data_IF_633376450684
#
_entry.id   IF_633376450684
#
_cell.length_a   1.000
_cell.length_b   1.000
_cell.length_c   1.000
_cell.angle_alpha   90.00
_cell.angle_beta   90.00
_cell.angle_gamma   90.00
#
_symmetry.space_group_name_H-M   'P 1'
#
loop_
_entity.id
_entity.type
_entity.pdbx_description
1 polymer ?
#
# COMPACT_ATOMS: atom_id res chain seq x y z
N UNK A 1 -6.24 10.12 23.91
CA UNK A 1 -4.25 10.05 24.18
C UNK A 1 -3.96 9.32 23.34
N UNK A 2 -2.77 10.44 22.93
CA UNK A 2 -2.02 9.77 21.58
C UNK A 2 -0.57 9.00 22.56
N UNK A 3 -0.30 7.89 21.98
CA UNK A 3 0.14 6.88 22.76
C UNK A 3 1.74 7.36 23.38
N UNK A 4 2.28 6.90 24.24
CA UNK A 4 3.59 6.87 24.66
C UNK A 4 4.91 6.42 24.04
N UNK A 5 5.27 7.22 22.71
CA UNK A 5 6.12 7.28 22.21
C UNK A 5 7.08 8.51 22.84
N UNK A 6 8.31 8.24 23.02
CA UNK A 6 9.23 9.56 23.36
C UNK A 6 10.27 9.32 22.26
N UNK A 7 10.79 10.74 22.05
CA UNK A 7 11.41 11.06 20.63
C UNK A 7 12.51 11.69 21.42
N UNK A 8 13.68 11.05 21.00
CA UNK A 8 15.26 12.02 21.74
C UNK A 8 15.98 12.74 20.14
N UNK A 9 16.58 13.83 20.17
CA UNK A 9 17.40 14.35 18.97
C UNK A 9 18.48 14.12 19.17
N UNK A 10 19.13 12.98 18.59
CA UNK A 10 20.89 13.11 18.80
C UNK A 10 21.85 13.89 18.31
N UNK A 11 21.25 14.84 17.25
CA UNK A 11 22.21 16.08 16.63
C UNK A 11 22.11 16.47 15.38
N UNK A 12 22.52 16.78 14.61
CA UNK A 12 22.59 17.42 13.64
C UNK A 12 23.53 16.35 12.77
N UNK A 13 23.19 16.06 11.89
CA UNK A 13 24.15 15.07 10.53
C UNK A 13 23.91 15.61 9.22
N UNK A 14 25.42 15.53 8.54
CA UNK A 14 25.21 16.38 7.47
C UNK A 14 25.23 15.63 5.93
N UNK A 15 24.70 16.34 5.24
CA UNK A 15 23.84 15.96 3.77
C UNK A 15 24.27 14.47 3.16
N UNK A 16 26.05 14.44 3.41
CA UNK A 16 26.85 13.84 2.88
C UNK A 16 26.78 12.85 3.44
N UNK A 17 26.57 12.10 4.91
CA UNK A 17 26.75 11.15 5.39
C UNK A 17 25.30 10.75 5.69
N UNK A 18 24.25 11.15 5.71
CA UNK A 18 22.88 11.22 5.43
C UNK A 18 22.48 10.07 4.49
N UNK A 19 23.69 10.58 3.04
CA UNK A 19 23.01 10.33 2.02
C UNK A 19 24.28 8.96 2.03
N UNK A 20 24.99 8.52 2.49
CA UNK A 20 25.62 7.60 2.52
C UNK A 20 25.46 6.42 3.46
N UNK A 21 24.66 6.84 4.31
CA UNK A 21 23.37 5.68 5.24
C UNK A 21 24.36 4.99 6.58
N UNK A 22 25.38 5.50 6.60
CA UNK A 22 26.22 4.94 7.73
C UNK A 22 26.19 5.42 8.89
N UNK A 23 25.13 6.16 9.06
CA UNK A 23 23.91 6.58 10.42
C UNK A 23 23.21 5.48 10.85
N UNK A 24 22.82 5.09 9.67
CA UNK A 24 21.64 4.45 10.34
C UNK A 24 22.31 2.42 10.25
N UNK A 25 23.29 2.32 10.19
CA UNK A 25 23.68 0.60 10.40
C UNK A 25 24.26 1.10 12.13
N UNK A 26 24.26 -0.26 12.18
CA UNK A 26 24.05 -0.23 13.77
C UNK A 26 25.48 -0.52 14.21
N UNK A 27 25.64 0.72 15.38
CA UNK A 27 26.88 0.57 16.05
C UNK A 27 27.86 0.10 15.64
N UNK A 28 28.97 1.00 15.07
CA UNK A 28 30.41 0.07 15.68
C UNK A 28 31.43 1.66 15.49
N UNK A 29 31.32 2.00 17.31
CA UNK A 29 32.10 2.91 17.42
C UNK A 29 33.36 3.04 16.82
N UNK A 30 33.89 3.69 15.31
CA UNK A 30 35.45 3.14 15.02
C UNK A 30 36.35 3.95 16.10
N UNK A 31 36.68 3.66 17.15
CA UNK A 31 38.24 3.94 17.96
C UNK A 31 39.24 3.38 17.43
N UNK A 32 40.26 4.48 16.88
CA UNK A 32 41.38 4.24 16.18
C UNK A 32 41.89 3.47 16.77
N UNK A 33 42.84 2.33 15.58
CA UNK A 33 43.49 1.36 15.91
C UNK A 33 44.53 1.52 16.63
N UNK A 34 45.41 -0.02 17.46
CA UNK A 34 46.21 -0.43 16.89
C UNK A 34 46.06 -2.27 16.75
N UNK A 35 46.58 -3.01 16.06
CA UNK A 35 47.21 -4.28 15.92
C UNK A 35 47.45 -4.79 17.57
N UNK A 36 47.12 -6.13 17.29
CA UNK A 36 47.23 -7.57 17.47
C UNK A 36 45.95 -8.79 16.92
N UNK A 37 47.25 -9.62 16.58
CA UNK A 37 46.85 -11.15 16.61
C UNK A 37 45.41 -11.52 16.58
N UNK A 38 44.79 -12.20 15.58
CA UNK A 38 43.19 -13.05 14.58
C UNK A 38 42.94 -14.12 15.80
N UNK A 39 41.87 -14.27 16.26
CA UNK A 39 41.19 -15.44 16.34
C UNK A 39 40.25 -15.90 15.04
N UNK A 40 39.92 -17.80 15.00
CA UNK A 40 39.35 -18.37 14.02
C UNK A 40 38.19 -17.45 13.48
N UNK A 41 37.68 -17.75 12.18
CA UNK A 41 36.99 -17.14 11.79
C UNK A 41 35.39 -18.54 12.29
N UNK A 42 34.60 -17.29 13.04
CA UNK A 42 32.88 -18.24 12.98
C UNK A 42 32.66 -17.88 11.87
N UNK A 43 31.90 -18.92 11.37
CA UNK A 43 30.91 -19.03 10.47
C UNK A 43 30.05 -18.05 10.86
N UNK A 44 29.61 -16.80 10.69
CA UNK A 44 28.24 -15.97 10.35
C UNK A 44 27.47 -16.71 9.58
N UNK A 45 26.27 -16.96 9.60
CA UNK A 45 25.28 -17.19 8.89
C UNK A 45 25.12 -15.96 7.60
N UNK A 46 25.26 -15.89 6.53
CA UNK A 46 25.09 -14.72 6.18
C UNK A 46 23.80 -14.03 5.56
N UNK A 47 23.09 -13.19 6.80
CA UNK A 47 22.12 -12.15 7.29
C UNK A 47 21.78 -11.93 5.29
N UNK A 48 20.57 -12.52 5.18
CA UNK A 48 20.19 -12.12 3.91
C UNK A 48 19.78 -10.83 3.59
N UNK A 49 20.32 -10.02 2.64
CA UNK A 49 19.86 -8.36 2.29
C UNK A 49 18.50 -8.20 2.62
N UNK A 50 17.96 -6.72 3.99
CA UNK A 50 16.90 -6.75 3.46
C UNK A 50 16.08 -6.79 2.39
N UNK A 51 15.25 -7.25 2.30
CA UNK A 51 13.75 -7.24 0.57
C UNK A 51 12.75 -6.39 1.02
N UNK A 52 12.91 -5.19 0.37
CA UNK A 52 11.72 -3.99 0.49
C UNK A 52 10.26 -4.85 -0.64
N UNK A 53 9.51 -5.00 0.69
CA UNK A 53 8.45 -5.56 0.52
C UNK A 53 7.75 -5.29 -1.17
N UNK A 54 8.31 -4.49 -1.61
CA UNK A 54 7.48 -3.78 -3.01
C UNK A 54 8.76 -4.67 -4.54
N UNK A 55 9.42 -5.17 -4.04
CA UNK A 55 10.08 -6.07 -5.59
C UNK A 55 10.01 -7.27 -5.21
N UNK A 56 9.33 -7.92 -5.72
CA UNK A 56 9.14 -9.45 -5.88
C UNK A 56 10.12 -9.94 -7.00
N UNK A 57 10.50 -10.26 -6.54
CA UNK A 57 11.91 -10.50 -7.89
C UNK A 57 13.13 -10.13 -8.12
N UNK A 58 14.34 -11.05 -7.82
CA UNK A 58 15.99 -10.67 -8.13
C UNK A 58 15.95 -10.71 -9.21
N UNK A 59 17.04 -9.33 -9.77
CA UNK A 59 17.88 -9.60 -10.89
C UNK A 59 17.58 -9.75 -12.56
N UNK A 60 17.69 -8.91 -12.28
CA UNK A 60 18.76 -8.61 -13.96
C UNK A 60 17.81 -7.80 -15.26
N UNK A 61 18.39 -6.71 -15.26
CA UNK A 61 18.60 -6.55 -16.92
C UNK A 61 16.68 -6.69 -18.01
N UNK A 62 15.81 -5.71 -17.96
CA UNK A 62 15.77 -4.47 -19.18
C UNK A 62 14.48 -3.99 -18.94
N UNK A 63 14.36 -2.85 -19.18
CA UNK A 63 13.21 -1.78 -19.26
C UNK A 63 12.92 -0.84 -18.09
N UNK A 64 13.06 0.08 -18.46
CA UNK A 64 12.13 1.03 -18.14
C UNK A 64 10.54 0.63 -17.62
N UNK A 65 9.97 0.63 -16.25
CA UNK A 65 8.91 0.02 -16.35
C UNK A 65 7.58 0.90 -17.38
N UNK A 66 7.38 0.25 -18.41
CA UNK A 66 6.65 1.21 -19.22
C UNK A 66 5.23 1.64 -17.88
N UNK A 67 4.72 2.46 -18.37
CA UNK A 67 3.26 2.54 -17.81
C UNK A 67 2.27 1.01 -18.12
N UNK A 68 2.09 0.42 -17.77
CA UNK A 68 1.06 -0.73 -17.75
C UNK A 68 -0.17 0.26 -18.43
N UNK A 69 -0.41 0.11 -19.41
CA UNK A 69 -1.77 0.71 -20.00
C UNK A 69 -2.94 0.08 -19.29
N UNK A 70 -3.19 0.75 -18.50
CA UNK A 70 -4.49 0.16 -17.19
C UNK A 70 -5.67 -0.27 -18.19
N UNK A 71 -5.30 -1.59 -17.89
CA UNK A 71 -6.49 -2.26 -18.49
C UNK A 71 -7.91 -1.70 -18.43
N UNK A 72 -8.72 -1.84 -19.55
CA UNK A 72 -9.93 -1.25 -18.98
C UNK A 72 -10.95 -1.47 -18.00
N UNK A 73 -10.82 -0.30 -17.49
CA UNK A 73 -11.68 -0.24 -15.75
C UNK A 73 -12.46 -1.59 -15.53
N UNK A 74 -12.56 -2.55 -15.10
CA UNK A 74 -13.74 -3.39 -14.66
C UNK A 74 -13.76 -3.68 -13.07
N UNK A 75 -14.93 -4.11 -12.94
CA UNK A 75 -16.07 -4.77 -12.00
C UNK A 75 -14.73 -5.30 -10.92
N UNK A 76 -14.51 -5.42 -9.50
CA UNK A 76 -14.08 -6.27 -9.04
C UNK A 76 -14.75 -7.52 -8.90
N UNK A 77 -15.61 -7.65 -8.77
CA UNK A 77 -16.97 -8.46 -8.72
C UNK A 77 -17.75 -8.66 -9.69
N UNK A 78 -18.24 -9.78 -10.36
CA UNK A 78 -19.49 -9.89 -11.13
C UNK A 78 -20.55 -9.35 -11.20
N UNK A 79 -20.92 -7.97 -11.57
CA UNK A 79 -21.94 -7.73 -11.62
C UNK A 79 -23.20 -8.34 -12.21
N UNK A 80 -23.42 -9.79 -12.98
CA UNK A 80 -24.34 -10.42 -13.59
C UNK A 80 -24.54 -11.92 -12.51
N UNK A 81 -23.31 -11.82 -11.85
CA UNK A 81 -23.66 -13.24 -10.49
C UNK A 81 -24.40 -12.97 -10.08
N UNK A 82 -25.52 -14.52 -9.66
CA UNK A 82 -26.80 -14.29 -8.81
C UNK A 82 -26.71 -13.68 -7.25
N UNK A 83 -27.50 -12.88 -7.13
CA UNK A 83 -27.77 -12.41 -5.80
C UNK A 83 -26.20 -11.63 -5.45
N UNK A 84 -25.61 -11.58 -7.09
CA UNK A 84 -24.72 -10.05 -6.81
C UNK A 84 -25.40 -8.54 -6.29
N UNK A 85 -25.07 -8.33 -5.31
CA UNK A 85 -25.78 -6.37 -5.32
C UNK A 85 -24.82 -5.14 -5.83
N UNK A 86 -25.07 -4.69 -6.60
CA UNK A 86 -24.09 -3.94 -7.39
C UNK A 86 -25.29 -2.32 -6.88
N UNK A 87 -24.26 -1.53 -6.63
CA UNK A 87 -24.83 -0.17 -6.53
C UNK A 87 -25.14 0.74 -6.96
N UNK A 88 -25.69 1.68 -6.87
CA UNK A 88 -26.42 2.35 -8.17
C UNK A 88 -25.33 3.28 -8.13
N UNK A 89 -25.24 3.44 -9.93
CA UNK A 89 -24.53 4.47 -10.68
C UNK A 89 -24.95 6.02 -10.49
N UNK A 90 -24.06 6.80 -10.07
CA UNK A 90 -24.18 8.34 -9.72
C UNK A 90 -24.70 8.69 -11.10
N UNK A 91 -26.08 10.01 -10.63
CA UNK A 91 -26.91 10.88 -11.86
C UNK A 91 -25.75 11.77 -12.48
N UNK A 92 -25.93 12.10 -14.12
CA UNK A 92 -25.11 13.01 -14.80
C UNK A 92 -24.70 13.88 -14.43
N UNK A 93 -25.32 15.05 -13.02
CA UNK A 93 -25.30 15.88 -12.48
C UNK A 93 -24.42 15.44 -11.48
N UNK A 94 -24.31 14.39 -10.74
CA UNK A 94 -23.38 13.90 -9.56
C UNK A 94 -22.16 13.63 -9.99
N UNK A 95 -22.17 12.86 -11.32
CA UNK A 95 -20.73 13.10 -12.24
C UNK A 95 -20.07 14.00 -12.54
N UNK A 96 -20.93 15.34 -12.96
CA UNK A 96 -20.28 16.56 -13.41
C UNK A 96 -19.36 17.53 -11.65
N UNK A 97 -20.09 17.13 -11.02
CA UNK A 97 -19.88 17.74 -9.51
C UNK A 97 -18.53 17.15 -9.16
N UNK A 98 -18.94 16.01 -9.01
CA UNK A 98 -17.82 14.89 -8.46
C UNK A 98 -16.56 14.23 -8.86
N UNK A 99 -16.98 13.72 -10.66
CA UNK A 99 -15.86 13.16 -11.66
C UNK A 99 -15.17 14.58 -12.40
N UNK A 100 -14.74 15.37 -12.11
CA UNK A 100 -13.35 16.37 -12.80
C UNK A 100 -12.37 15.67 -13.53
N UNK A 101 -11.88 14.46 -13.70
CA UNK A 101 -11.42 13.72 -14.40
C UNK A 101 -11.94 13.28 -15.27
N UNK A 102 -13.03 12.84 -15.02
CA UNK A 102 -13.82 12.17 -16.38
C UNK A 102 -13.27 11.13 -16.92
N UNK A 103 -13.24 10.11 -15.46
CA UNK A 103 -12.82 8.66 -15.62
C UNK A 103 -14.18 8.34 -15.90
N UNK A 104 -13.41 6.53 -16.32
CA UNK A 104 -14.91 6.02 -16.76
C UNK A 104 -15.65 5.15 -15.58
N UNK A 105 -16.89 5.17 -15.60
CA UNK A 105 -17.86 5.04 -14.66
C UNK A 105 -17.43 2.79 -14.21
N UNK A 106 -17.48 2.89 -13.42
CA UNK A 106 -17.02 1.13 -13.37
C UNK A 106 -18.42 0.99 -12.09
N UNK A 107 -18.82 -0.75 -12.07
CA UNK A 107 -20.01 -1.04 -11.67
C UNK A 107 -19.31 -1.29 -10.09
N UNK A 108 -19.61 -1.04 -9.15
CA UNK A 108 -19.23 -1.57 -7.82
C UNK A 108 -20.19 -2.46 -6.96
N UNK A 109 -19.36 -3.83 -7.02
CA UNK A 109 -20.58 -4.54 -6.25
C UNK A 109 -20.24 -5.12 -5.45
N UNK A 110 -20.59 -5.57 -4.78
CA UNK A 110 -20.26 -5.76 -2.79
C UNK A 110 -19.69 -7.61 -3.19
N UNK A 111 -19.05 -8.01 -2.26
CA UNK A 111 -18.41 -8.73 -1.99
C UNK A 111 -19.59 -10.16 -2.05
N UNK A 112 -19.37 -11.15 -2.94
CA UNK A 112 -20.35 -11.86 -3.04
C UNK A 112 -19.72 -12.52 -1.64
N UNK A 113 -18.93 -13.32 -1.18
CA UNK A 113 -18.67 -13.50 0.32
C UNK A 113 -19.80 -13.34 1.22
N UNK A 114 -19.84 -12.08 1.09
CA UNK A 114 -20.76 -10.90 2.12
C UNK A 114 -22.49 -10.91 1.89
N UNK A 115 -22.43 -11.11 0.63
CA UNK A 115 -24.14 -10.69 -0.07
C UNK A 115 -24.36 -12.38 0.08
N UNK A 116 -24.01 -13.40 0.43
CA UNK A 116 -24.78 -14.73 0.96
C UNK A 116 -25.30 -14.47 2.31
N UNK A 117 -24.54 -13.91 2.83
CA UNK A 117 -25.19 -13.95 4.58
C UNK A 117 -25.80 -12.91 4.68
N UNK A 118 -26.03 -12.02 3.69
CA UNK A 118 -27.13 -10.50 3.85
C UNK A 118 -28.76 -11.07 4.35
N UNK A 119 -29.26 -10.66 4.98
CA UNK A 119 -30.93 -10.74 5.08
C UNK A 119 -31.24 -9.29 4.19
N UNK A 120 -32.21 -9.26 4.05
CA UNK A 120 -32.68 -8.25 2.73
C UNK A 120 -32.74 -6.61 3.25
N UNK A 121 -33.41 -6.47 4.90
CA UNK A 121 -32.85 -5.21 5.03
C UNK A 121 -31.70 -4.40 5.46
N UNK A 122 -30.47 -5.77 5.30
CA UNK A 122 -29.48 -5.14 5.39
C UNK A 122 -28.82 -4.92 4.14
N UNK A 123 -29.05 -5.49 3.26
CA UNK A 123 -29.14 -4.83 1.33
C UNK A 123 -29.34 -3.62 1.42
N UNK A 124 -30.62 -3.75 1.96
CA UNK A 124 -31.16 -2.26 1.86
C UNK A 124 -30.41 -1.01 2.41
N UNK A 125 -29.91 -1.71 3.97
CA UNK A 125 -29.21 -0.59 4.20
C UNK A 125 -27.93 -0.30 4.10
N UNK A 126 -26.99 -1.17 3.32
CA UNK A 126 -26.27 -1.00 2.73
C UNK A 126 -26.21 -0.09 1.43
N UNK A 127 -27.32 -0.10 0.30
CA UNK A 127 -27.49 0.86 -0.59
C UNK A 127 -27.37 1.90 0.10
N UNK A 128 -28.56 2.00 1.02
CA UNK A 128 -28.92 3.14 1.68
C UNK A 128 -27.87 4.18 2.43
N UNK A 129 -26.38 2.95 3.45
CA UNK A 129 -25.44 3.90 3.72
C UNK A 129 -24.48 4.34 2.62
N UNK A 130 -24.44 3.43 1.20
CA UNK A 130 -23.85 3.74 -0.10
C UNK A 130 -24.01 5.23 -0.68
N UNK A 131 -25.48 5.87 -0.30
CA UNK A 131 -26.27 7.07 -0.99
C UNK A 131 -25.56 7.97 -0.47
N UNK A 132 -25.90 7.86 1.11
CA UNK A 132 -25.33 8.50 2.41
C UNK A 132 -23.38 9.02 1.92
N UNK A 133 -22.92 8.28 1.66
CA UNK A 133 -21.75 8.40 2.11
C UNK A 133 -21.31 9.12 0.75
N UNK A 134 -21.67 8.61 -0.55
CA UNK A 134 -21.45 8.93 -1.73
C UNK A 134 -22.14 10.01 -2.18
N UNK A 135 -23.29 11.25 -1.16
CA UNK A 135 -23.78 12.48 -1.27
C UNK A 135 -24.79 12.62 -2.16
N UNK A 136 -25.33 11.03 -2.85
CA UNK A 136 -26.86 10.83 -4.11
C UNK A 136 -27.81 10.76 -3.70
N UNK A 137 -27.93 11.30 -2.12
CA UNK A 137 -29.02 11.40 -1.46
C UNK A 137 -29.34 12.63 -0.46
#
# INVERSE_FOLDING_TARGET
>A
MIGAKQVEVMGLISELDYNKGRCFLDVHVEKEEPKISAPPPSRRPASKPFCRPTLLGGETDRGVAKPQEEGPCKPRHDPLAPGAIVMPRPSTNHQWAYNKAGLPLVDVVVDPYLTAHLRPHQRDGLLFLYECVMGMR
#
